data_IF_746353305033
#
_entry.id   IF_746353305033
#
_cell.length_a   1.000
_cell.length_b   1.000
_cell.length_c   1.000
_cell.angle_alpha   90.00
_cell.angle_beta   90.00
_cell.angle_gamma   90.00
#
_symmetry.space_group_name_H-M   'P 1'
#
loop_
_entity.id
_entity.type
_entity.pdbx_description
1 polymer ?
#
# COMPACT_ATOMS: atom_id res chain seq x y z
N UNK A 1 3.75 15.36 23.53
CA UNK A 1 3.10 14.28 23.45
C UNK A 1 2.49 14.36 22.14
N UNK A 2 3.48 13.80 20.98
CA UNK A 2 2.82 13.82 19.67
C UNK A 2 2.03 12.40 19.03
N UNK A 3 0.37 13.22 19.44
CA UNK A 3 -0.61 12.50 18.75
C UNK A 3 -0.14 11.71 17.30
N UNK A 4 0.06 10.12 17.53
CA UNK A 4 0.49 9.85 16.16
C UNK A 4 -0.84 9.82 15.42
N UNK A 5 -1.54 10.78 14.36
CA UNK A 5 -2.57 11.04 13.92
C UNK A 5 -2.32 9.60 12.90
N UNK A 6 -3.53 8.90 12.94
CA UNK A 6 -3.97 7.64 12.21
C UNK A 6 -4.11 8.87 10.88
N UNK A 7 -3.14 8.05 9.80
CA UNK A 7 -3.73 8.62 8.42
C UNK A 7 -4.74 7.26 7.96
N UNK A 8 -5.18 7.94 7.16
CA UNK A 8 -6.52 7.58 6.31
C UNK A 8 -5.55 6.40 5.28
N UNK A 9 -6.29 5.67 4.69
CA UNK A 9 -5.79 4.38 3.69
C UNK A 9 -5.83 5.15 2.50
N UNK A 10 -6.26 6.59 2.40
CA UNK A 10 -6.22 7.10 0.90
C UNK A 10 -5.16 7.48 0.88
N UNK A 11 -4.64 8.53 2.07
CA UNK A 11 -4.00 9.15 2.60
C UNK A 11 -2.26 8.43 2.18
N UNK A 12 -2.58 7.07 2.80
CA UNK A 12 -1.37 6.11 3.09
C UNK A 12 -1.10 5.77 1.63
N UNK A 13 -1.94 5.61 0.71
CA UNK A 13 -2.05 5.35 -0.47
C UNK A 13 -1.33 6.08 -1.45
N UNK A 14 -1.97 7.74 -1.72
CA UNK A 14 -1.53 8.55 -2.53
C UNK A 14 0.57 8.87 -2.34
N UNK A 15 0.03 8.71 -0.33
CA UNK A 15 1.98 8.91 -0.14
C UNK A 15 2.74 7.61 -0.72
N UNK A 16 2.20 6.04 -1.24
CA UNK A 16 2.87 5.05 -1.45
C UNK A 16 3.29 5.40 -3.24
N UNK A 17 2.13 5.75 -3.78
CA UNK A 17 1.93 6.58 -5.50
C UNK A 17 3.01 7.28 -5.52
N UNK A 18 3.17 8.85 -5.03
CA UNK A 18 4.03 9.64 -4.95
C UNK A 18 5.48 9.00 -4.69
N UNK A 19 5.82 8.12 -3.71
CA UNK A 19 7.11 7.80 -3.61
C UNK A 19 7.48 6.90 -4.34
N UNK A 20 6.93 6.18 -4.86
CA UNK A 20 7.14 5.07 -6.69
C UNK A 20 6.85 5.77 -7.69
N UNK A 21 6.38 6.91 -7.56
CA UNK A 21 6.62 7.67 -9.08
C UNK A 21 8.00 8.74 -9.02
N UNK A 22 8.01 9.23 -7.78
CA UNK A 22 9.45 9.71 -7.56
C UNK A 22 10.76 8.74 -7.84
N UNK A 23 10.82 7.71 -7.52
CA UNK A 23 11.56 6.65 -7.60
C UNK A 23 11.74 5.79 -8.60
N UNK A 24 11.11 5.98 -9.68
CA UNK A 24 10.83 5.67 -11.31
C UNK A 24 10.55 4.05 -11.01
N UNK A 25 9.42 3.99 -9.77
CA UNK A 25 8.61 2.84 -10.25
C UNK A 25 7.64 2.83 -10.24
N UNK A 26 6.61 3.78 -10.64
CA UNK A 26 5.19 3.82 -11.39
C UNK A 26 5.45 4.53 -12.43
N UNK A 27 5.51 4.20 -13.93
CA UNK A 27 6.44 4.67 -14.53
C UNK A 27 5.33 5.51 -15.56
N UNK A 28 3.99 4.26 -15.88
CA UNK A 28 2.65 4.52 -16.61
C UNK A 28 1.47 5.06 -15.99
N UNK A 29 1.08 5.92 -16.88
CA UNK A 29 -0.24 6.62 -16.46
C UNK A 29 -1.21 5.32 -16.16
N UNK A 30 -1.49 4.16 -16.49
CA UNK A 30 -2.26 3.33 -16.62
C UNK A 30 -1.95 2.46 -15.48
N UNK A 31 -0.54 2.03 -14.42
CA UNK A 31 -0.16 1.53 -13.86
C UNK A 31 -0.61 2.42 -12.47
N UNK A 32 -0.25 3.65 -12.86
CA UNK A 32 -0.73 4.68 -11.20
C UNK A 32 -2.08 5.11 -11.58
N UNK A 33 -3.28 4.77 -12.11
CA UNK A 33 -4.32 4.73 -11.90
C UNK A 33 -4.65 3.78 -11.58
N UNK A 34 -4.03 2.39 -11.63
CA UNK A 34 -4.89 0.93 -11.02
C UNK A 34 -4.68 0.92 -9.64
N UNK A 35 -3.25 1.64 -8.85
CA UNK A 35 -2.97 1.37 -8.13
C UNK A 35 -3.89 2.74 -7.32
N UNK A 36 -4.12 3.61 -7.64
CA UNK A 36 -5.14 4.51 -7.03
C UNK A 36 -6.93 3.33 -6.94
N UNK A 37 -6.99 2.87 -7.61
CA UNK A 37 -8.57 2.48 -8.00
C UNK A 37 -8.23 1.18 -7.36
N UNK A 38 -7.50 -0.25 -7.16
CA UNK A 38 -7.65 -1.09 -6.40
C UNK A 38 -7.51 -0.34 -4.74
N UNK A 39 -8.27 -0.75 -4.00
CA UNK A 39 -8.30 -0.68 -2.43
C UNK A 39 -7.36 -2.36 -2.06
N UNK A 40 -6.35 -1.81 -1.66
CA UNK A 40 -5.38 -3.12 -0.97
C UNK A 40 -5.99 -3.44 0.20
N UNK A 41 -6.20 -2.32 0.65
CA UNK A 41 -6.47 -3.18 2.44
C UNK A 41 -7.53 -4.21 2.34
N UNK A 42 -8.42 -3.87 1.29
CA UNK A 42 -9.52 -5.03 1.36
C UNK A 42 -9.07 -6.40 1.01
N UNK A 43 -7.43 -6.52 0.50
CA UNK A 43 -6.84 -8.02 0.54
C UNK A 43 -5.84 -8.46 1.78
N UNK A 44 -6.20 -7.55 2.98
CA UNK A 44 -5.03 -7.85 3.48
C UNK A 44 -6.19 -8.12 5.13
N UNK A 45 -5.64 -9.11 5.77
CA UNK A 45 -6.33 -9.86 7.31
C UNK A 45 -6.14 -8.23 8.08
N UNK A 46 -7.38 -8.27 8.78
CA UNK A 46 -7.73 -7.32 9.42
C UNK A 46 -6.65 -6.85 10.57
N UNK A 47 -5.96 -7.75 11.12
CA UNK A 47 -4.90 -7.65 12.41
C UNK A 47 -3.72 -6.87 11.28
N UNK A 48 -3.73 -6.41 10.17
CA UNK A 48 -2.69 -5.81 9.42
C UNK A 48 -2.94 -4.59 8.42
N UNK A 49 -4.18 -4.61 8.33
CA UNK A 49 -4.46 -3.67 7.54
C UNK A 49 -4.09 -2.05 7.78
N UNK A 50 -3.76 -1.94 9.56
CA UNK A 50 -2.34 -0.67 9.40
C UNK A 50 -1.37 -0.46 8.52
N UNK A 51 -0.62 -1.76 8.01
CA UNK A 51 0.10 -2.26 7.56
C UNK A 51 -0.22 -2.13 5.98
N UNK A 52 -1.56 -2.38 5.63
CA UNK A 52 -1.86 -2.17 3.97
C UNK A 52 -1.08 -1.52 3.15
N UNK A 53 -0.30 -0.48 2.91
CA UNK A 53 0.01 0.03 2.10
C UNK A 53 1.79 0.23 2.92
N UNK A 54 2.02 0.01 3.23
CA UNK A 54 3.89 -0.25 4.47
C UNK A 54 4.04 -1.13 2.81
N UNK A 55 5.49 -0.92 2.29
CA UNK A 55 6.49 -1.26 1.36
C UNK A 55 7.00 -2.69 1.91
N UNK A 56 5.98 -3.94 2.19
CA UNK A 56 6.99 -4.73 2.20
C UNK A 56 5.49 -5.74 2.44
N UNK A 57 5.95 -7.32 1.85
CA UNK A 57 5.46 -8.56 2.30
C UNK A 57 4.29 -8.34 3.18
N UNK A 58 3.35 -9.25 3.31
CA UNK A 58 2.43 -8.97 4.40
C UNK A 58 1.84 -10.44 4.30
N UNK A 59 1.91 -11.41 5.08
CA UNK A 59 1.09 -12.59 5.60
C UNK A 59 -0.14 -12.87 5.38
N UNK A 60 -0.52 -13.25 4.54
CA UNK A 60 -2.56 -13.55 4.11
C UNK A 60 -3.12 -14.37 4.72
N UNK A 61 -2.01 -15.74 5.29
CA UNK A 61 -2.50 -17.18 5.82
C UNK A 61 -1.85 -18.36 5.01
N UNK A 62 -2.38 -19.13 5.14
CA UNK A 62 -1.71 -20.53 4.76
C UNK A 62 -0.05 -20.90 4.25
N UNK A 63 0.71 -20.14 4.90
CA UNK A 63 2.11 -19.50 4.59
C UNK A 63 2.39 -18.64 3.44
N UNK A 64 1.55 -18.47 3.31
CA UNK A 64 1.75 -16.92 2.07
C UNK A 64 1.94 -16.17 2.26
N UNK A 65 2.21 -14.96 1.41
CA UNK A 65 2.42 -13.55 1.74
C UNK A 65 1.72 -13.51 0.41
N UNK A 66 1.26 -12.09 0.59
CA UNK A 66 0.92 -10.90 -0.53
C UNK A 66 2.07 -10.13 -0.94
N UNK A 67 2.51 -10.16 -1.97
CA UNK A 67 3.97 -9.13 -2.59
C UNK A 67 3.77 -8.00 -2.08
N UNK A 68 4.87 -7.29 -1.62
CA UNK A 68 4.88 -6.07 -1.60
C UNK A 68 4.62 -4.96 -2.68
N UNK A 69 4.27 -3.85 -2.26
CA UNK A 69 3.76 -2.93 -3.66
C UNK A 69 4.84 -2.85 -4.62
N UNK A 70 5.90 -2.82 -4.23
CA UNK A 70 6.89 -2.13 -5.44
C UNK A 70 7.24 -3.40 -6.65
N UNK A 71 6.59 -4.85 -6.44
CA UNK A 71 7.32 -5.54 -7.24
C UNK A 71 6.26 -6.31 -8.13
#
# INVERSE_FOLDING_TARGET
>A
MKFLSYESFKEEKERLIEIYIREGILKTKLVIEAFRKVPRENFVPDYLKHYAYADTPLPIGHGQTISAPHL
#
